data_IF_358818535516
#
_entry.id   IF_358818535516
#
_cell.length_a   1.000
_cell.length_b   1.000
_cell.length_c   1.000
_cell.angle_alpha   90.00
_cell.angle_beta   90.00
_cell.angle_gamma   90.00
#
_symmetry.space_group_name_H-M   'P 1'
#
loop_
_entity.id
_entity.type
_entity.pdbx_description
1 polymer ?
#
# COMPACT_ATOMS: atom_id res chain seq x y z
N UNK A 1 -7.90 -4.31 33.11
CA UNK A 1 -9.32 -4.36 31.75
C UNK A 1 -8.70 -4.32 30.93
N UNK A 2 -9.50 -5.09 29.73
CA UNK A 2 -8.84 -5.61 28.23
C UNK A 2 -8.19 -3.84 27.78
N UNK A 3 -7.19 -3.84 27.27
CA UNK A 3 -6.78 -2.67 26.23
C UNK A 3 -7.78 -2.61 25.18
N UNK A 4 -8.23 -1.20 24.72
CA UNK A 4 -8.97 -0.88 23.93
C UNK A 4 -8.08 -0.66 22.58
N UNK A 5 -8.04 -1.09 21.84
CA UNK A 5 -7.03 -0.62 19.99
C UNK A 5 -8.19 -0.69 18.78
N UNK A 6 -8.04 0.56 18.42
CA UNK A 6 -8.50 0.88 17.19
C UNK A 6 -7.24 1.15 15.89
N UNK A 7 -7.93 -0.28 14.78
CA UNK A 7 -7.46 -0.38 13.94
C UNK A 7 -7.77 0.22 12.75
N UNK A 8 -7.02 1.79 12.35
CA UNK A 8 -7.14 1.82 10.66
C UNK A 8 -7.30 1.23 9.94
N UNK A 9 -7.55 0.94 8.61
CA UNK A 9 -7.49 0.75 7.23
C UNK A 9 -7.87 1.29 6.15
N UNK A 10 -7.06 0.33 5.18
CA UNK A 10 -7.49 0.75 3.95
C UNK A 10 -8.76 -0.20 2.92
N UNK A 11 -8.43 -1.40 3.64
CA UNK A 11 -9.35 -3.24 3.21
C UNK A 11 -10.34 -2.72 2.65
N UNK A 12 -10.72 -3.53 1.61
CA UNK A 12 -11.54 -3.64 1.08
C UNK A 12 -11.74 -2.39 -1.11
N UNK A 13 -10.67 -1.95 -0.97
CA UNK A 13 -10.64 -1.08 -1.58
C UNK A 13 -10.33 -1.93 -3.55
N UNK A 14 -10.17 -3.29 -2.85
CA UNK A 14 -9.70 -4.62 -4.47
C UNK A 14 -8.46 -4.20 -5.28
N UNK A 15 -7.68 -3.87 -3.96
CA UNK A 15 -5.92 -3.55 -4.50
C UNK A 15 -5.48 -4.89 -2.88
N UNK A 16 -4.77 -5.90 -3.37
CA UNK A 16 -3.89 -6.77 -2.80
C UNK A 16 -3.11 -6.67 -1.76
N UNK A 17 -2.63 -5.38 -2.48
CA UNK A 17 -0.90 -5.03 -1.43
C UNK A 17 -2.18 -4.07 -0.27
N UNK A 18 -2.94 -3.38 -0.14
CA UNK A 18 -3.51 -2.59 0.71
C UNK A 18 -4.50 -3.48 2.03
N UNK A 19 -5.37 -4.65 1.43
CA UNK A 19 -5.69 -5.77 1.80
C UNK A 19 -4.81 -6.29 2.69
N UNK A 20 -3.75 -7.01 2.05
CA UNK A 20 -2.81 -7.46 2.93
C UNK A 20 -1.84 -7.06 3.95
N UNK A 21 -1.82 -5.41 3.83
CA UNK A 21 -1.32 -4.61 4.39
C UNK A 21 -2.19 -4.74 5.92
N UNK A 22 -3.50 -4.61 5.73
CA UNK A 22 -4.59 -4.38 7.42
C UNK A 22 -4.65 -5.82 7.64
N UNK A 23 -4.70 -7.10 6.74
CA UNK A 23 -4.95 -8.11 7.52
C UNK A 23 -3.68 -8.57 8.56
N UNK A 24 -2.63 -8.35 7.97
CA UNK A 24 -1.60 -8.57 8.94
C UNK A 24 -1.27 -7.43 10.04
N UNK A 25 -1.60 -6.54 10.05
CA UNK A 25 -1.30 -5.53 10.96
C UNK A 25 -2.63 -6.17 11.88
N UNK A 26 -3.89 -6.48 11.66
CA UNK A 26 -5.28 -7.03 12.43
C UNK A 26 -4.44 -8.04 13.21
N UNK A 27 -4.44 -9.12 12.44
CA UNK A 27 -3.15 -10.16 13.07
C UNK A 27 -2.66 -10.01 14.01
N UNK A 28 -0.93 -9.19 13.93
CA UNK A 28 -0.51 -8.92 14.78
C UNK A 28 -0.96 -8.09 16.12
N UNK A 29 -1.82 -7.20 15.70
CA UNK A 29 -2.41 -6.29 16.92
C UNK A 29 -3.12 -7.57 17.94
N UNK A 30 -4.12 -8.44 17.09
CA UNK A 30 -4.88 -9.63 17.80
C UNK A 30 -3.98 -10.62 18.78
N UNK A 31 -2.60 -10.43 18.42
CA UNK A 31 -1.87 -11.73 18.69
C UNK A 31 -1.18 -10.63 20.23
N UNK A 32 -1.57 -9.49 20.44
CA UNK A 32 -1.24 -8.72 21.44
C UNK A 32 -1.56 -9.23 22.74
N UNK A 33 -1.33 -9.42 23.84
CA UNK A 33 -2.12 -9.97 24.68
C UNK A 33 -3.04 -9.34 25.81
N UNK A 34 -4.46 -9.52 26.09
CA UNK A 34 -5.50 -9.26 26.57
C UNK A 34 -6.10 -7.75 26.30
N UNK A 35 -5.91 -7.71 25.31
CA UNK A 35 -6.59 -6.82 23.66
C UNK A 35 -7.83 -7.03 23.49
N UNK A 36 -8.96 -5.53 23.22
CA UNK A 36 -10.19 -5.69 22.05
C UNK A 36 -9.93 -4.46 21.01
N UNK A 37 -9.70 -5.28 19.91
CA UNK A 37 -9.57 -4.81 18.42
C UNK A 37 -10.49 -4.24 18.04
N UNK A 38 -11.00 -3.38 17.58
CA UNK A 38 -11.73 -2.46 16.70
C UNK A 38 -11.70 -1.95 15.46
N UNK A 39 -12.08 -2.17 14.39
CA UNK A 39 -11.45 -1.67 13.31
C UNK A 39 -11.91 -0.16 12.48
N UNK A 40 -11.03 0.18 12.12
CA UNK A 40 -11.84 1.79 10.91
C UNK A 40 -11.83 1.30 9.72
N UNK A 41 -12.57 1.52 9.04
CA UNK A 41 -12.14 1.33 7.48
C UNK A 41 -12.62 2.29 6.76
N UNK A 42 -11.81 2.43 5.55
CA UNK A 42 -12.09 3.80 4.82
C UNK A 42 -13.06 3.02 3.76
N UNK A 43 -13.47 1.68 3.14
CA UNK A 43 -13.93 0.91 2.49
C UNK A 43 -14.79 0.21 2.89
N UNK A 44 -16.08 -0.52 2.39
CA UNK A 44 -16.34 -1.42 2.96
C UNK A 44 -16.09 -2.39 2.01
N UNK A 45 -16.30 -4.13 2.56
CA UNK A 45 -16.45 -4.07 4.19
C UNK A 45 -15.69 -4.25 5.22
N UNK A 46 -15.89 -4.19 6.24
CA UNK A 46 -15.17 -3.72 7.34
C UNK A 46 -14.16 -5.23 7.45
N UNK A 47 -12.90 -5.50 7.93
CA UNK A 47 -11.91 -6.65 7.80
C UNK A 47 -12.41 -7.13 9.36
N UNK A 48 -13.08 -8.43 9.10
CA UNK A 48 -13.87 -9.31 9.99
C UNK A 48 -14.36 -8.87 11.17
N UNK A 49 -14.74 -7.62 11.56
CA UNK A 49 -15.41 -7.04 12.67
C UNK A 49 -16.87 -6.67 12.62
N UNK A 50 -17.30 -6.88 13.50
CA UNK A 50 -18.98 -6.64 14.13
C UNK A 50 -19.31 -5.40 13.82
N UNK A 51 -18.22 -4.07 13.98
CA UNK A 51 -18.95 -3.16 13.77
C UNK A 51 -18.15 -2.03 12.91
N UNK A 52 -19.60 -1.82 11.75
CA UNK A 52 -19.13 -0.55 10.67
C UNK A 52 -18.74 0.66 11.19
N UNK A 53 -17.25 0.69 11.40
CA UNK A 53 -17.01 2.53 12.14
C UNK A 53 -15.98 2.82 10.68
N UNK A 54 -16.44 3.71 10.17
CA UNK A 54 -15.88 4.79 9.23
C UNK A 54 -14.86 5.64 9.42
N UNK A 55 -13.94 5.05 8.76
CA UNK A 55 -12.50 6.79 8.73
C UNK A 55 -13.57 7.84 8.74
N UNK A 56 -12.45 9.00 8.89
CA UNK A 56 -12.84 10.37 8.38
C UNK A 56 -12.36 10.27 6.53
N UNK A 57 -11.39 9.72 6.38
CA UNK A 57 -11.16 9.74 4.84
C UNK A 57 -12.08 8.98 4.25
N UNK A 58 -13.08 7.55 4.49
CA UNK A 58 -14.13 7.26 4.27
C UNK A 58 -15.24 7.94 4.05
N UNK A 59 -15.74 8.52 5.43
CA UNK A 59 -16.46 9.40 5.57
C UNK A 59 -16.57 10.76 4.26
N UNK A 60 -15.99 11.29 4.63
CA UNK A 60 -15.42 12.52 3.19
C UNK A 60 -15.42 11.63 1.83
N UNK A 61 -15.13 11.00 1.46
CA UNK A 61 -15.22 10.35 0.54
C UNK A 61 -16.09 9.80 -0.13
N UNK A 62 -17.45 9.02 0.86
CA UNK A 62 -18.64 8.82 0.69
C UNK A 62 -19.69 10.07 0.31
N UNK A 63 -19.46 11.18 0.91
CA UNK A 63 -20.07 12.28 0.74
C UNK A 63 -19.73 13.40 -0.70
N UNK A 64 -18.41 12.77 -1.25
CA UNK A 64 -18.04 13.63 -1.92
C UNK A 64 -18.46 12.85 -3.45
N UNK A 65 -18.75 11.56 -3.30
CA UNK A 65 -19.31 10.66 -4.68
C UNK A 65 -20.69 11.16 -4.47
N UNK A 66 -21.62 11.80 -3.70
CA UNK A 66 -22.67 12.05 -3.47
C UNK A 66 -22.86 13.75 -4.13
N UNK A 67 -22.24 14.46 -3.86
CA UNK A 67 -22.17 15.85 -3.98
C UNK A 67 -21.50 15.86 -5.56
N UNK A 68 -20.40 15.25 -5.73
CA UNK A 68 -19.86 14.99 -7.62
C UNK A 68 -20.79 14.04 -8.17
N UNK A 69 -22.07 13.52 -8.02
CA UNK A 69 -23.24 13.18 -8.85
C UNK A 69 -24.74 13.96 -8.87
N UNK A 70 -24.26 14.49 -7.71
CA UNK A 70 -25.63 15.98 -7.77
C UNK A 70 -25.01 17.04 -8.07
N UNK A 71 -23.66 17.24 -8.37
CA UNK A 71 -22.95 18.91 -9.12
C UNK A 71 -22.77 18.54 -10.63
N UNK A 72 -22.29 16.95 -11.29
CA UNK A 72 -21.65 16.30 -12.53
C UNK A 72 -22.40 17.39 -13.76
N UNK A 73 -23.95 17.82 -13.37
CA UNK A 73 -24.57 18.57 -14.32
C UNK A 73 -23.96 20.09 -14.27
N UNK A 74 -22.78 19.51 -15.17
CA UNK A 74 -22.89 21.68 -16.29
C UNK A 74 -21.71 22.54 -15.00
N UNK A 75 -20.70 21.90 -14.09
CA UNK A 75 -19.63 22.48 -13.90
C UNK A 75 -17.94 22.30 -14.33
N UNK A 76 -17.29 22.87 -14.40
CA UNK A 76 -16.18 23.03 -15.10
C UNK A 76 -15.06 22.28 -14.11
N UNK A 77 -14.13 21.36 -14.10
CA UNK A 77 -13.82 20.22 -13.27
C UNK A 77 -12.89 20.91 -12.29
N UNK A 78 -12.44 22.34 -12.53
CA UNK A 78 -11.39 23.20 -11.65
C UNK A 78 -12.04 23.53 -10.57
N UNK A 79 -12.91 23.97 -10.46
CA UNK A 79 -13.84 24.58 -9.67
C UNK A 79 -14.68 23.69 -8.74
N UNK A 80 -14.72 22.40 -9.32
CA UNK A 80 -14.84 21.46 -8.18
C UNK A 80 -13.84 20.69 -7.58
N UNK A 81 -12.76 20.92 -7.68
CA UNK A 81 -11.09 20.67 -6.91
C UNK A 81 -11.52 21.47 -5.82
N UNK A 82 -11.47 22.78 -5.79
CA UNK A 82 -11.48 23.58 -5.14
C UNK A 82 -12.67 23.34 -3.79
N UNK A 83 -13.94 23.50 -4.28
CA UNK A 83 -15.36 23.36 -3.78
C UNK A 83 -14.77 21.92 -2.76
N UNK A 84 -14.33 20.87 -3.66
CA UNK A 84 -13.65 19.66 -2.30
C UNK A 84 -12.96 19.79 -1.60
N UNK A 85 -11.81 20.92 -1.82
CA UNK A 85 -10.84 21.20 -0.69
C UNK A 85 -12.12 21.79 0.18
N UNK A 86 -12.66 22.78 0.08
CA UNK A 86 -12.76 23.65 1.20
C UNK A 86 -13.69 22.68 2.31
N UNK A 87 -14.59 21.94 1.15
CA UNK A 87 -15.52 21.01 1.98
C UNK A 87 -15.15 19.80 2.86
N UNK A 88 -13.87 19.49 2.58
CA UNK A 88 -12.65 18.17 3.32
C UNK A 88 -12.24 19.16 4.33
N UNK A 89 -11.87 19.90 4.51
CA UNK A 89 -11.62 21.10 5.38
C UNK A 89 -12.51 21.72 6.23
N UNK A 90 -13.01 22.11 6.01
CA UNK A 90 -14.65 22.51 6.60
C UNK A 90 -15.30 21.27 7.75
N UNK A 91 -15.17 20.11 7.16
CA UNK A 91 -16.03 18.71 7.57
C UNK A 91 -14.82 18.39 9.02
N UNK A 92 -13.45 18.26 8.32
CA UNK A 92 -12.64 17.53 9.47
C UNK A 92 -12.58 18.86 10.84
N UNK A 93 -12.44 20.35 10.62
CA UNK A 93 -12.39 21.04 11.64
C UNK A 93 -13.79 21.02 12.01
N UNK A 94 -15.33 21.15 11.67
CA UNK A 94 -16.14 20.79 12.15
C UNK A 94 -16.12 19.43 13.16
N UNK A 95 -15.75 18.47 13.05
CA UNK A 95 -15.50 16.87 13.57
C UNK A 95 -14.87 17.43 14.52
N UNK A 96 -13.88 17.96 14.46
CA UNK A 96 -12.91 18.47 15.94
C UNK A 96 -13.07 19.32 16.81
N UNK A 97 -14.17 20.66 16.36
CA UNK A 97 -15.20 21.32 17.11
C UNK A 97 -16.01 20.59 18.00
N UNK A 98 -16.98 19.41 17.02
CA UNK A 98 -17.98 18.48 17.95
C UNK A 98 -16.85 17.77 19.02
N UNK A 99 -15.84 17.21 18.89
CA UNK A 99 -15.13 16.10 19.74
C UNK A 99 -14.89 17.03 20.91
N UNK A 100 -14.17 18.59 20.66
CA UNK A 100 -14.43 18.97 22.25
C UNK A 100 -14.97 19.50 22.44
N UNK A 101 -16.48 19.87 22.29
CA UNK A 101 -17.81 20.33 23.06
C UNK A 101 -18.24 18.51 23.49
N UNK A 102 -18.02 17.57 22.95
CA UNK A 102 -18.23 16.42 23.31
C UNK A 102 -17.39 16.27 24.72
N UNK A 103 -16.07 16.71 24.24
CA UNK A 103 -15.16 16.29 25.92
C UNK A 103 -15.32 17.21 27.18
N UNK A 104 -16.06 18.27 26.87
CA UNK A 104 -16.19 18.84 27.70
C UNK A 104 -17.66 18.37 28.56
N UNK A 105 -18.57 18.47 27.61
CA UNK A 105 -19.80 18.52 28.45
C UNK A 105 -20.54 16.90 28.43
N UNK A 106 -20.22 15.91 27.57
CA UNK A 106 -20.08 14.34 27.75
C UNK A 106 -21.46 14.34 26.52
N UNK A 107 -21.64 15.35 25.99
CA UNK A 107 -23.09 15.62 24.84
C UNK A 107 -22.28 15.31 23.80
N UNK A 108 -22.96 14.75 22.59
CA UNK A 108 -22.33 14.65 21.23
C UNK A 108 -23.72 15.37 20.63
N UNK A 109 -23.15 16.55 19.92
CA UNK A 109 -23.87 17.49 19.06
C UNK A 109 -24.14 17.33 17.82
N UNK A 110 -24.04 15.50 17.37
CA UNK A 110 -24.06 15.29 15.98
C UNK A 110 -25.32 14.04 16.34
N UNK A 111 -25.98 14.06 14.94
CA UNK A 111 -26.74 12.89 14.91
C UNK A 111 -26.71 11.49 14.88
N UNK A 112 -26.90 10.74 15.14
CA UNK A 112 -26.14 9.31 14.82
C UNK A 112 -25.77 9.40 13.60
N UNK A 113 -24.86 8.97 13.85
CA UNK A 113 -23.68 8.42 12.20
C UNK A 113 -22.94 8.14 12.45
N UNK A 114 -21.73 8.19 10.84
CA UNK A 114 -20.27 7.52 11.14
C UNK A 114 -19.51 8.44 11.88
N UNK A 115 -19.45 9.90 12.15
CA UNK A 115 -18.66 10.72 12.50
C UNK A 115 -19.20 10.70 14.18
N UNK A 116 -19.99 10.44 14.78
CA UNK A 116 -20.57 10.53 15.94
C UNK A 116 -19.92 9.14 16.18
N UNK A 117 -20.39 7.70 15.63
CA UNK A 117 -19.61 6.55 16.01
C UNK A 117 -17.96 6.73 16.09
N UNK A 118 -17.39 7.38 15.20
CA UNK A 118 -16.12 7.68 15.42
C UNK A 118 -15.50 8.09 16.11
N UNK A 119 -16.13 9.32 16.66
CA UNK A 119 -15.55 10.11 17.81
C UNK A 119 -16.03 9.46 19.10
N UNK A 120 -16.94 8.62 19.05
CA UNK A 120 -17.49 7.82 20.53
C UNK A 120 -16.37 6.79 20.82
N UNK A 121 -15.89 6.09 19.40
CA UNK A 121 -15.15 5.21 19.27
C UNK A 121 -13.52 5.57 19.81
N UNK A 122 -12.56 6.52 19.23
CA UNK A 122 -11.77 7.27 19.71
C UNK A 122 -11.61 7.57 21.16
N UNK A 123 -12.81 8.24 21.77
CA UNK A 123 -12.87 8.73 23.06
C UNK A 123 -12.39 8.04 23.97
N UNK A 124 -12.85 6.35 23.31
CA UNK A 124 -12.73 5.16 24.73
C UNK A 124 -11.89 4.25 24.21
N UNK A 125 -11.12 4.14 23.22
CA UNK A 125 -9.74 3.69 22.84
C UNK A 125 -8.59 4.09 23.64
N UNK A 126 -7.25 3.18 24.15
CA UNK A 126 -6.30 3.02 24.44
C UNK A 126 -5.12 3.80 23.52
N UNK A 127 -5.38 2.76 22.50
CA UNK A 127 -4.04 3.30 21.56
C UNK A 127 -5.15 2.98 19.76
N UNK A 128 -4.54 4.21 18.86
CA UNK A 128 -5.19 3.82 17.34
C UNK A 128 -3.85 3.49 16.59
N UNK A 129 -4.13 2.64 16.06
CA UNK A 129 -2.75 2.22 15.12
C UNK A 129 -3.45 2.13 13.69
N UNK A 130 -2.63 2.50 12.79
CA UNK A 130 -2.69 3.00 11.19
C UNK A 130 -2.28 2.06 10.28
N UNK A 131 -2.60 1.02 9.72
CA UNK A 131 -1.66 0.44 9.06
C UNK A 131 -1.24 1.01 7.92
N UNK A 132 -0.53 0.52 7.48
CA UNK A 132 0.47 1.34 6.25
C UNK A 132 -0.24 1.59 4.98
N UNK A 133 0.11 2.42 4.22
CA UNK A 133 -0.74 3.07 3.09
C UNK A 133 0.70 3.95 2.31
N UNK A 134 0.53 4.24 0.90
CA UNK A 134 1.21 5.29 0.07
C UNK A 134 0.37 6.20 -0.46
N UNK A 135 -0.82 6.65 0.64
CA UNK A 135 -1.64 7.92 0.13
C UNK A 135 -1.20 9.70 1.51
N UNK A 136 -0.21 9.20 1.84
CA UNK A 136 0.60 10.28 2.51
C UNK A 136 1.41 10.96 1.53
N UNK A 137 0.56 11.98 0.40
CA UNK A 137 1.01 12.36 -0.63
C UNK A 137 0.37 13.69 -1.65
N UNK A 138 1.21 14.17 -2.32
CA UNK A 138 0.11 15.31 -2.97
C UNK A 138 -0.63 14.92 -3.61
N UNK A 139 -0.87 13.80 -4.00
CA UNK A 139 -2.49 13.51 -5.12
C UNK A 139 -3.42 12.83 -3.88
N UNK A 140 -3.34 12.13 -2.76
CA UNK A 140 -3.96 11.89 -1.78
C UNK A 140 -4.43 12.90 -0.50
N UNK A 141 -3.64 14.36 -1.17
CA UNK A 141 -3.69 15.02 0.36
C UNK A 141 -5.49 15.66 0.76
N UNK A 142 -5.68 16.21 0.24
CA UNK A 142 -7.20 15.88 0.62
C UNK A 142 -8.35 15.21 0.47
N UNK A 143 -8.07 13.58 -0.12
CA UNK A 143 -8.99 12.87 0.51
C UNK A 143 -8.35 11.56 1.28
N UNK A 144 -7.29 11.63 1.92
CA UNK A 144 -6.59 11.02 2.42
C UNK A 144 -5.76 11.32 3.82
N UNK A 145 -4.81 12.07 3.28
CA UNK A 145 -3.69 12.68 4.11
C UNK A 145 -4.56 13.87 5.31
N UNK A 146 -5.16 14.66 4.81
CA UNK A 146 -5.54 15.87 5.89
C UNK A 146 -6.81 15.25 7.09
N UNK A 147 -7.90 14.27 6.35
CA UNK A 147 -8.45 13.38 7.28
C UNK A 147 -7.87 12.47 8.28
N UNK A 148 -6.56 11.88 7.61
CA UNK A 148 -5.68 10.87 9.22
C UNK A 148 -5.32 12.01 9.72
N UNK A 149 -4.66 12.82 9.80
CA UNK A 149 -4.30 14.05 10.21
C UNK A 149 -5.20 14.43 11.38
N UNK A 150 -6.40 14.68 10.72
CA UNK A 150 -7.14 15.08 11.97
C UNK A 150 -8.24 13.79 12.72
N UNK A 151 -7.95 12.73 12.29
CA UNK A 151 -7.99 11.17 13.15
C UNK A 151 -6.48 11.56 14.05
N UNK A 152 -5.57 11.83 13.97
CA UNK A 152 -4.77 12.14 14.68
C UNK A 152 -4.46 12.72 16.10
N UNK A 153 -5.11 14.26 15.63
CA UNK A 153 -5.40 15.16 16.44
C UNK A 153 -6.74 15.17 17.07
N UNK A 154 -7.70 13.90 16.79
CA UNK A 154 -8.93 13.49 17.54
C UNK A 154 -8.72 12.70 19.08
N UNK A 155 -7.59 11.26 18.52
CA UNK A 155 -6.85 10.98 19.19
C UNK A 155 -6.54 11.53 20.38
N UNK A 156 -5.35 12.77 19.68
CA UNK A 156 -4.83 13.28 20.85
C UNK A 156 -5.51 14.26 21.85
N UNK A 157 -6.76 14.72 21.09
CA UNK A 157 -7.51 15.22 22.40
C UNK A 157 -8.25 14.77 23.09
N UNK A 158 -8.42 13.22 23.09
CA UNK A 158 -8.62 12.01 23.97
C UNK A 158 -7.30 11.42 24.48
N UNK A 159 -6.59 11.77 24.39
CA UNK A 159 -5.09 10.93 25.27
C UNK A 159 -4.96 9.86 25.11
N UNK A 160 -5.49 9.27 23.69
CA UNK A 160 -5.22 7.96 22.74
C UNK A 160 -3.75 8.11 22.18
N UNK A 161 -3.15 7.24 22.28
CA UNK A 161 -1.65 6.92 21.82
C UNK A 161 -1.80 6.91 20.23
N UNK A 162 -0.80 7.40 18.86
CA UNK A 162 -1.33 6.79 17.64
C UNK A 162 -0.41 6.12 17.12
N UNK A 163 -0.19 5.40 16.73
CA UNK A 163 0.65 4.80 15.81
C UNK A 163 0.33 4.38 14.34
N UNK A 164 1.18 4.87 13.26
CA UNK A 164 1.36 4.87 12.06
C UNK A 164 2.45 4.13 11.55
N UNK A 165 2.08 2.63 10.95
CA UNK A 165 3.42 1.48 10.53
C UNK A 165 2.85 1.72 9.06
N UNK A 166 4.26 0.98 8.75
CA UNK A 166 4.31 0.94 7.33
C UNK A 166 4.48 2.50 6.38
N UNK A 167 4.28 3.23 6.78
CA UNK A 167 3.43 4.64 6.30
C UNK A 167 4.85 4.54 4.64
N UNK A 168 3.77 5.12 3.47
CA UNK A 168 4.79 5.38 2.29
C UNK A 168 4.68 7.10 2.16
N UNK A 169 5.69 7.98 2.39
CA UNK A 169 5.04 9.61 2.83
C UNK A 169 6.03 10.12 1.81
N UNK A 170 5.15 11.26 0.88
CA UNK A 170 5.26 11.95 -0.35
C UNK A 170 5.36 11.47 -1.81
N UNK A 171 5.36 12.52 -2.77
CA UNK A 171 6.08 13.40 -2.58
C UNK A 171 5.09 14.62 -2.01
N UNK A 172 5.94 16.12 -1.42
CA UNK A 172 4.68 16.93 -1.05
C UNK A 172 5.63 18.09 -1.16
N UNK A 173 4.72 18.99 -2.45
CA UNK A 173 5.27 20.30 -3.14
C UNK A 173 5.38 21.33 -2.44
N UNK A 174 3.99 21.08 -1.81
CA UNK A 174 4.29 22.56 -0.89
C UNK A 174 4.48 23.20 0.17
N UNK A 175 4.70 24.45 0.83
CA UNK A 175 5.20 24.46 1.94
C UNK A 175 3.78 24.34 2.99
N UNK A 176 2.57 24.49 2.71
CA UNK A 176 1.46 24.22 3.20
C UNK A 176 1.64 22.94 3.78
N UNK A 177 1.31 22.03 2.77
CA UNK A 177 1.34 20.47 3.03
C UNK A 177 2.28 19.67 3.75
N UNK A 178 3.75 20.51 3.64
CA UNK A 178 4.87 20.27 4.51
C UNK A 178 4.61 20.25 5.73
N UNK A 179 3.95 21.54 6.46
CA UNK A 179 3.75 21.95 7.24
C UNK A 179 2.90 21.40 8.39
N UNK A 180 1.55 20.60 7.27
CA UNK A 180 0.85 20.15 8.05
C UNK A 180 1.07 18.44 8.32
N UNK A 181 2.39 17.94 6.78
CA UNK A 181 3.00 17.07 8.04
C UNK A 181 4.16 16.97 8.96
N UNK A 182 4.41 18.21 9.10
CA UNK A 182 5.31 18.08 10.39
C UNK A 182 4.07 18.42 11.48
N UNK A 183 3.16 18.81 11.52
CA UNK A 183 2.05 18.71 12.60
C UNK A 183 1.57 17.49 13.10
N UNK A 184 1.37 16.79 11.62
CA UNK A 184 0.69 15.52 11.86
C UNK A 184 1.74 14.49 12.70
N UNK A 185 3.14 14.36 12.06
CA UNK A 185 4.01 14.30 12.97
C UNK A 185 4.41 13.85 14.12
N UNK A 186 3.97 14.82 15.17
CA UNK A 186 4.34 15.53 15.98
C UNK A 186 2.76 14.98 16.85
N UNK A 187 1.68 14.36 16.20
CA UNK A 187 0.61 13.89 17.04
C UNK A 187 0.75 12.56 17.33
N UNK A 188 2.18 11.73 16.49
CA UNK A 188 1.94 10.41 16.41
C UNK A 188 3.30 10.06 17.34
N UNK A 189 2.76 9.06 18.22
CA UNK A 189 3.52 8.31 19.20
C UNK A 189 4.85 7.65 18.36
N UNK A 190 4.71 6.75 17.34
CA UNK A 190 5.33 6.47 16.72
C UNK A 190 5.01 6.28 15.23
N UNK A 191 5.61 6.93 14.23
CA UNK A 191 5.68 6.47 12.77
C UNK A 191 6.78 5.70 11.89
N UNK A 192 6.06 4.80 11.81
CA UNK A 192 7.69 3.61 10.66
C UNK A 192 7.18 4.09 9.41
N UNK A 193 8.11 3.68 8.61
CA UNK A 193 8.64 4.21 7.00
C UNK A 193 8.28 2.77 6.45
N UNK A 194 7.84 2.62 5.32
CA UNK A 194 8.00 1.07 4.65
C UNK A 194 9.05 1.54 3.52
N UNK A 195 9.58 2.24 2.85
CA UNK A 195 10.65 2.84 1.93
C UNK A 195 12.03 3.38 2.72
N UNK A 196 13.19 2.76 2.34
CA UNK A 196 14.53 2.61 2.66
C UNK A 196 14.89 3.80 3.87
N UNK A 197 14.73 5.06 2.81
CA UNK A 197 15.10 6.63 3.01
C UNK A 197 13.99 7.55 3.27
N UNK A 198 13.40 7.58 1.65
CA UNK A 198 12.49 8.81 1.18
C UNK A 198 11.82 9.37 1.87
N UNK A 199 10.55 8.65 2.64
CA UNK A 199 9.61 9.16 3.60
C UNK A 199 10.05 9.66 4.97
N UNK A 200 11.62 9.27 5.90
CA UNK A 200 12.16 9.45 6.65
C UNK A 200 12.81 10.62 6.47
N UNK A 201 13.66 10.67 5.39
CA UNK A 201 14.22 12.14 4.93
C UNK A 201 13.24 13.54 4.78
N UNK A 202 12.13 13.06 4.17
CA UNK A 202 11.14 14.23 3.99
C UNK A 202 10.53 14.77 5.41
N UNK A 203 10.12 13.04 6.27
CA UNK A 203 9.70 14.13 7.76
C UNK A 203 11.39 14.78 8.32
N UNK A 204 11.93 14.12 8.30
CA UNK A 204 13.61 14.92 9.06
C UNK A 204 13.60 16.63 8.01
N UNK A 205 13.16 16.56 7.20
CA UNK A 205 13.44 17.88 6.49
C UNK A 205 12.51 19.43 7.15
N UNK A 206 11.02 19.01 7.56
CA UNK A 206 9.85 19.69 7.93
C UNK A 206 9.41 19.60 9.34
N UNK A 207 10.40 18.56 9.94
CA UNK A 207 10.07 18.45 11.43
C UNK A 207 11.31 19.40 12.14
N UNK A 208 11.11 20.36 12.80
CA UNK A 208 11.98 20.42 13.81
C UNK A 208 11.42 19.86 15.38
N UNK A 209 12.65 19.55 15.81
CA UNK A 209 12.52 18.01 16.93
C UNK A 209 12.41 17.04 17.12
N UNK A 210 12.75 16.69 18.13
CA UNK A 210 12.31 15.14 17.47
C UNK A 210 10.63 14.58 17.52
N UNK A 211 10.53 13.53 16.55
CA UNK A 211 9.49 12.61 16.10
C UNK A 211 10.36 11.33 16.49
N UNK A 212 9.63 10.24 17.46
CA UNK A 212 9.81 8.79 17.05
C UNK A 212 9.04 8.14 15.61
N UNK A 213 10.51 7.97 15.28
CA UNK A 213 10.28 7.32 14.00
C UNK A 213 11.60 6.85 13.32
N UNK A 214 10.78 5.46 12.73
CA UNK A 214 11.70 3.80 12.35
C UNK A 214 11.33 3.60 10.63
N UNK A 215 12.56 3.31 10.06
CA UNK A 215 12.31 2.79 8.80
C UNK A 215 12.34 1.01 9.29
N UNK A 216 11.50 0.34 8.83
CA UNK A 216 11.23 -1.19 9.35
C UNK A 216 10.78 -2.24 7.98
N UNK A 217 9.70 -1.73 7.21
CA UNK A 217 9.54 -2.26 5.59
C UNK A 217 7.75 -1.74 6.01
N UNK A 218 7.14 -2.70 4.82
CA UNK A 218 6.01 -2.54 4.20
C UNK A 218 5.24 -3.37 5.76
N UNK A 219 4.02 -2.76 5.91
CA UNK A 219 3.07 -3.61 6.44
C UNK A 219 2.61 -5.13 5.90
N UNK A 220 2.53 -5.36 4.59
CA UNK A 220 2.42 -6.43 4.21
C UNK A 220 3.42 -7.47 3.80
N UNK A 221 4.86 -7.45 4.58
CA UNK A 221 5.93 -7.68 4.41
C UNK A 221 5.46 -9.27 5.03
N UNK A 222 5.42 -9.51 6.00
CA UNK A 222 4.89 -10.98 7.04
C UNK A 222 3.48 -11.21 6.55
N UNK A 223 2.91 -10.93 5.56
CA UNK A 223 1.06 -11.45 5.16
C UNK A 223 1.06 -12.86 5.01
N UNK A 224 0.61 -13.52 6.15
CA UNK A 224 0.66 -15.22 5.88
C UNK A 224 -0.04 -16.05 4.97
N UNK A 225 0.85 -17.06 4.21
CA UNK A 225 0.53 -17.77 3.05
C UNK A 225 -0.69 -18.83 3.10
N UNK A 226 -1.32 -18.77 1.93
CA UNK A 226 -2.02 -19.68 2.00
C UNK A 226 -2.38 -20.31 1.14
N UNK A 227 -2.84 -21.66 0.42
CA UNK A 227 -2.77 -22.76 -0.32
C UNK A 227 -2.89 -22.57 -2.07
N UNK A 228 -2.50 -22.15 -3.02
CA UNK A 228 -2.99 -22.17 -4.38
C UNK A 228 -4.10 -23.27 -4.86
N UNK A 229 -4.44 -22.95 -5.54
CA UNK A 229 -5.38 -24.37 -6.61
C UNK A 229 -4.63 -24.92 -6.99
N UNK A 230 -5.17 -26.58 -7.36
CA UNK A 230 -4.48 -27.10 -8.04
C UNK A 230 -3.68 -26.86 -9.52
N UNK A 231 -4.51 -26.38 -10.34
CA UNK A 231 -4.40 -25.96 -11.32
C UNK A 231 -2.93 -24.69 -11.33
N UNK A 232 -2.94 -23.82 -10.72
CA UNK A 232 -2.43 -22.90 -10.64
C UNK A 232 -0.50 -23.76 -9.84
N UNK A 233 -0.69 -24.67 -8.84
CA UNK A 233 0.32 -25.25 -8.50
C UNK A 233 1.04 -26.15 -9.55
N UNK A 234 0.43 -26.78 -10.34
CA UNK A 234 1.20 -27.49 -11.48
C UNK A 234 1.65 -26.64 -12.72
N UNK A 235 1.99 -24.82 -12.32
CA UNK A 235 2.69 -24.56 -12.99
C UNK A 235 3.69 -24.86 -12.59
N UNK A 236 4.67 -25.00 -11.50
CA UNK A 236 5.56 -24.55 -10.77
C UNK A 236 6.27 -25.86 -10.92
N UNK A 237 5.71 -26.88 -11.23
CA UNK A 237 6.08 -28.80 -11.48
C UNK A 237 7.03 -28.78 -11.83
N UNK A 238 8.47 -29.42 -11.62
CA UNK A 238 9.64 -30.04 -11.93
C UNK A 238 10.25 -29.19 -12.31
N UNK A 239 11.05 -28.76 -12.25
CA UNK A 239 12.99 -27.63 -11.99
C UNK A 239 12.17 -26.23 -13.27
N UNK A 240 11.38 -26.22 -13.27
CA UNK A 240 10.38 -24.77 -14.49
C UNK A 240 10.96 -23.24 -13.55
N UNK A 241 11.43 -22.50 -14.20
CA UNK A 241 11.76 -21.48 -13.72
C UNK A 241 10.91 -20.53 -14.18
N UNK A 242 10.17 -20.20 -13.18
CA UNK A 242 9.03 -19.78 -13.37
C UNK A 242 9.18 -18.19 -13.42
N UNK A 243 8.93 -17.31 -14.48
CA UNK A 243 8.92 -15.74 -13.82
C UNK A 243 7.72 -15.53 -14.24
N UNK A 244 7.51 -14.86 -12.81
CA UNK A 244 5.94 -14.09 -12.73
C UNK A 244 5.97 -12.84 -13.26
N UNK A 245 4.68 -12.03 -14.19
CA UNK A 245 4.37 -10.80 -14.50
C UNK A 245 3.45 -10.21 -14.50
N UNK A 246 3.85 -9.04 -13.20
CA UNK A 246 2.19 -8.21 -13.18
C UNK A 246 2.48 -6.54 -14.08
N UNK A 247 1.51 -6.07 -14.70
CA UNK A 247 1.85 -5.15 -15.79
C UNK A 247 0.21 -4.43 -15.92
N UNK A 248 0.45 -3.66 -15.42
CA UNK A 248 -0.98 -2.19 -15.73
C UNK A 248 -1.16 -1.68 -16.78
N UNK A 249 -2.57 -1.59 -17.56
CA UNK A 249 -2.83 -0.62 -18.77
C UNK A 249 -2.68 0.96 -18.67
N UNK A 250 -2.93 1.58 -17.40
CA UNK A 250 -2.22 3.07 -17.27
C UNK A 250 -1.91 3.18 -15.76
N UNK A 251 -0.81 3.89 -16.03
CA UNK A 251 -0.15 4.48 -14.62
C UNK A 251 -1.00 5.95 -14.32
N UNK A 252 -1.71 6.07 -13.95
CA UNK A 252 -2.47 7.43 -13.20
C UNK A 252 -2.39 9.03 -14.79
N UNK A 253 -1.25 8.68 -15.13
CA UNK A 253 -0.94 9.88 -16.14
C UNK A 253 -0.50 9.65 -17.52
N UNK A 254 0.19 8.73 -17.69
CA UNK A 254 0.76 8.18 -19.01
C UNK A 254 0.29 7.09 -19.84
N UNK A 255 -0.05 7.55 -21.03
CA UNK A 255 -0.88 6.13 -21.90
C UNK A 255 0.31 5.53 -22.66
N UNK A 256 0.95 4.30 -22.39
CA UNK A 256 2.04 3.57 -22.38
C UNK A 256 1.94 2.99 -24.19
N UNK A 257 2.83 3.54 -24.87
CA UNK A 257 2.79 3.11 -26.58
C UNK A 257 2.70 1.59 -26.36
N UNK A 258 2.41 1.65 -28.07
CA UNK A 258 2.09 -0.04 -28.94
C UNK A 258 3.83 -0.25 -28.30
N UNK A 259 4.74 0.48 -28.70
CA UNK A 259 6.11 -0.04 -28.88
C UNK A 259 6.48 -0.37 -27.30
N UNK A 260 6.12 0.18 -26.64
CA UNK A 260 7.05 0.01 -25.01
C UNK A 260 6.17 -1.23 -24.77
N UNK A 261 4.82 -1.84 -25.01
CA UNK A 261 4.18 -3.65 -25.29
C UNK A 261 5.26 -4.12 -25.81
N UNK A 262 5.04 -3.98 -26.91
CA UNK A 262 6.08 -4.92 -27.93
C UNK A 262 7.43 -5.06 -27.15
N UNK A 263 8.34 -4.43 -26.88
CA UNK A 263 9.46 -4.33 -26.07
C UNK A 263 9.41 -5.28 -24.73
N UNK A 264 8.33 -5.50 -24.54
CA UNK A 264 7.96 -6.09 -23.10
C UNK A 264 8.04 -7.18 -23.12
N UNK A 265 7.12 -7.54 -24.33
CA UNK A 265 6.41 -9.17 -24.95
C UNK A 265 7.85 -9.83 -25.69
N UNK A 266 9.19 -8.96 -26.58
CA UNK A 266 9.93 -9.61 -26.98
C UNK A 266 10.81 -10.00 -25.69
N UNK A 267 11.06 -8.92 -24.64
CA UNK A 267 12.26 -9.78 -23.39
C UNK A 267 11.64 -10.97 -23.13
N UNK A 268 10.03 -11.18 -22.89
CA UNK A 268 9.54 -12.26 -22.05
C UNK A 268 9.88 -13.22 -23.61
N UNK A 269 9.44 -13.26 -24.53
CA UNK A 269 9.82 -14.45 -25.57
C UNK A 269 11.07 -14.90 -25.25
N UNK A 270 12.01 -13.79 -25.36
CA UNK A 270 13.61 -14.24 -25.59
C UNK A 270 13.87 -14.82 -24.23
N UNK A 271 13.14 -14.60 -22.91
CA UNK A 271 13.30 -15.38 -21.63
C UNK A 271 12.65 -17.00 -22.20
N UNK A 272 11.74 -17.35 -21.96
CA UNK A 272 11.12 -18.27 -22.56
C UNK A 272 12.13 -19.21 -23.15
N UNK A 273 12.10 -18.59 -24.60
CA UNK A 273 13.50 -18.94 -25.43
C UNK A 273 14.86 -19.44 -25.36
N UNK A 274 15.10 -19.09 -24.09
CA UNK A 274 16.78 -19.15 -23.70
C UNK A 274 16.88 -20.31 -23.39
N UNK A 275 15.76 -21.16 -22.71
CA UNK A 275 15.66 -22.60 -22.03
C UNK A 275 14.82 -23.47 -21.74
N UNK A 276 14.36 -24.50 -22.07
CA UNK A 276 13.28 -24.97 -22.34
C UNK A 276 12.46 -25.30 -21.03
N UNK A 277 13.51 -25.18 -20.09
CA UNK A 277 12.60 -24.78 -18.68
C UNK A 277 12.22 -23.65 -17.79
N UNK A 278 11.87 -22.32 -18.68
CA UNK A 278 11.83 -21.43 -18.98
C UNK A 278 10.49 -21.40 -18.93
N UNK A 279 9.44 -20.10 -18.15
CA UNK A 279 8.53 -20.20 -18.39
C UNK A 279 8.07 -18.81 -17.86
N UNK A 280 6.77 -17.98 -18.81
CA UNK A 280 6.46 -16.88 -18.17
C UNK A 280 4.69 -16.82 -17.52
N UNK A 281 4.29 -16.69 -16.48
CA UNK A 281 2.95 -16.56 -16.53
C UNK A 281 2.70 -14.98 -15.90
N UNK A 282 1.84 -14.53 -16.65
CA UNK A 282 1.15 -13.01 -16.36
C UNK A 282 -0.17 -12.91 -15.45
N UNK A 283 0.01 -12.23 -14.43
CA UNK A 283 -1.08 -12.28 -13.14
C UNK A 283 -1.59 -10.91 -13.01
N UNK A 284 -3.07 -10.43 -12.70
CA UNK A 284 -3.56 -9.74 -12.08
C UNK A 284 -3.12 -9.55 -10.97
N UNK A 285 -2.92 -8.25 -10.10
CA UNK A 285 -2.37 -7.69 -8.99
C UNK A 285 -3.51 -6.70 -8.39
N UNK A 286 -4.82 -6.59 -9.13
CA UNK A 286 -5.85 -5.79 -8.94
C UNK A 286 -7.15 -6.55 -9.13
N UNK A 287 -8.41 -6.87 -8.44
CA UNK A 287 -9.63 -7.17 -8.26
C UNK A 287 -10.65 -6.19 -8.82
N UNK A 288 -10.36 -5.10 -9.19
CA UNK A 288 -11.11 -3.53 -9.45
C UNK A 288 -11.16 -3.59 -11.10
N UNK A 289 -12.17 -2.71 -11.49
CA UNK A 289 -12.59 -2.91 -12.47
C UNK A 289 -11.72 -2.71 -13.84
N UNK A 290 -10.45 -1.76 -13.71
CA UNK A 290 -9.36 -2.02 -14.74
C UNK A 290 -8.62 -3.40 -13.99
N UNK A 291 -8.90 -3.95 -14.81
CA UNK A 291 -7.99 -5.16 -14.74
C UNK A 291 -6.55 -5.17 -15.24
N UNK A 292 -5.46 -5.65 -14.78
CA UNK A 292 -4.07 -6.02 -15.42
C UNK A 292 -4.14 -7.02 -16.58
N UNK A 293 -5.59 -7.81 -16.30
CA UNK A 293 -6.23 -8.33 -17.83
C UNK A 293 -5.58 -8.50 -19.24
N UNK A 294 -6.06 -7.36 -19.30
CA UNK A 294 -6.51 -6.72 -20.68
C UNK A 294 -4.99 -6.52 -21.75
N UNK A 295 -4.24 -6.15 -20.63
CA UNK A 295 -2.57 -6.22 -21.13
C UNK A 295 -1.81 -7.64 -21.01
N UNK A 296 -2.21 -8.35 -20.05
CA UNK A 296 -1.42 -9.43 -20.01
C UNK A 296 -2.24 -10.72 -21.30
N UNK A 297 -3.27 -10.29 -21.93
CA UNK A 297 -4.01 -10.72 -23.09
C UNK A 297 -3.26 -10.04 -24.40
N UNK A 298 -2.66 -9.07 -24.43
CA UNK A 298 -2.41 -7.94 -25.53
C UNK A 298 -0.60 -8.82 -25.36
N UNK A 299 0.25 -8.52 -24.16
CA UNK A 299 1.27 -9.21 -24.30
C UNK A 299 1.18 -10.79 -24.94
N UNK A 300 0.77 -11.25 -23.98
CA UNK A 300 0.04 -13.10 -24.89
C UNK A 300 0.27 -13.12 -26.48
N UNK A 301 -0.40 -11.88 -27.03
CA UNK A 301 -0.41 -12.20 -28.52
C UNK A 301 0.80 -11.48 -28.75
N UNK A 302 1.14 -10.35 -28.77
CA UNK A 302 2.50 -9.99 -28.87
C UNK A 302 3.94 -11.51 -28.96
N UNK A 303 3.70 -11.82 -27.86
CA UNK A 303 4.45 -12.72 -27.84
C UNK A 303 4.11 -14.14 -28.23
N UNK A 304 3.61 -14.05 -29.42
CA UNK A 304 3.31 -15.49 -30.04
C UNK A 304 1.98 -16.63 -29.37
N UNK A 305 1.99 -15.83 -28.33
CA UNK A 305 1.45 -17.07 -27.57
C UNK A 305 1.90 -17.84 -26.47
N UNK A 306 3.27 -17.83 -26.44
CA UNK A 306 4.19 -18.22 -25.71
C UNK A 306 4.29 -18.23 -24.12
N UNK A 307 3.03 -17.48 -23.91
CA UNK A 307 3.44 -17.03 -22.34
C UNK A 307 1.84 -17.67 -22.15
N UNK A 308 1.76 -17.34 -20.22
CA UNK A 308 0.75 -17.95 -19.46
C UNK A 308 -0.26 -16.89 -19.04
N UNK A 309 -1.39 -17.07 -19.12
CA UNK A 309 -1.94 -15.45 -18.50
C UNK A 309 -3.24 -16.40 -17.57
N UNK A 310 -2.68 -15.97 -16.48
CA UNK A 310 -3.83 -16.29 -15.46
C UNK A 310 -4.85 -15.95 -14.53
N UNK A 311 -5.96 -15.87 -15.33
CA UNK A 311 -7.60 -15.20 -15.36
C UNK A 311 -8.37 -15.62 -13.99
N UNK A 312 -7.06 -15.61 -12.96
CA UNK A 312 -8.27 -15.33 -11.50
C UNK A 312 -7.64 -13.96 -10.71
N UNK A 313 -8.20 -13.82 -9.57
CA UNK A 313 -8.26 -13.58 -8.69
C UNK A 313 -7.13 -14.04 -7.55
N UNK A 314 -6.43 -13.40 -6.89
CA UNK A 314 -5.75 -14.10 -5.80
C UNK A 314 -6.37 -13.32 -4.17
N UNK A 315 -6.41 -13.91 -3.17
CA UNK A 315 -6.34 -13.11 -2.18
C UNK A 315 -4.71 -12.67 -1.55
N UNK A 316 -4.13 -12.09 -0.46
CA UNK A 316 -2.92 -11.93 -0.36
C UNK A 316 -2.07 -13.29 0.26
N UNK A 317 -2.78 -13.71 0.57
CA UNK A 317 -1.90 -14.83 1.29
C UNK A 317 -1.89 -15.72 -0.27
N UNK A 318 -2.50 -15.78 -1.30
CA UNK A 318 -2.12 -16.84 -2.39
C UNK A 318 -1.36 -16.27 -3.40
N UNK A 319 -1.44 -14.64 -3.10
CA UNK A 319 -0.59 -13.87 -4.28
C UNK A 319 0.63 -14.17 -3.61
N UNK A 320 0.78 -14.61 -2.46
CA UNK A 320 1.51 -14.43 -1.94
C UNK A 320 2.75 -15.76 -1.84
N UNK A 321 1.70 -16.60 -1.66
CA UNK A 321 2.28 -18.23 -2.32
C UNK A 321 2.95 -18.01 -3.83
N UNK A 322 2.25 -17.49 -4.64
CA UNK A 322 2.36 -17.68 -5.62
C UNK A 322 3.85 -16.83 -6.02
N UNK A 323 3.54 -16.00 -5.70
CA UNK A 323 5.42 -15.14 -5.70
C UNK A 323 6.39 -16.38 -5.00
N UNK A 324 6.20 -16.86 -4.00
CA UNK A 324 7.22 -17.47 -3.47
C UNK A 324 7.39 -18.55 -4.11
N UNK A 325 6.73 -19.19 -4.94
CA UNK A 325 7.35 -20.15 -6.01
C UNK A 325 8.00 -19.53 -7.10
N UNK A 326 7.93 -18.58 -7.63
CA UNK A 326 8.58 -17.46 -8.78
C UNK A 326 10.24 -17.95 -8.64
N UNK A 327 10.84 -17.98 -9.96
CA UNK A 327 11.82 -17.80 -10.39
C UNK A 327 12.53 -16.78 -9.80
N UNK A 328 11.82 -15.81 -10.72
CA UNK A 328 11.59 -14.30 -10.90
C UNK A 328 10.78 -13.50 -10.54
N UNK A 329 10.65 -12.21 -10.35
CA UNK A 329 9.31 -11.40 -10.81
C UNK A 329 9.75 -10.08 -11.35
N UNK A 330 8.26 -9.91 -12.44
CA UNK A 330 8.94 -8.14 -13.47
C UNK A 330 7.59 -7.78 -13.21
N UNK A 331 7.49 -6.73 -13.10
CA UNK A 331 6.13 -5.46 -12.59
C UNK A 331 6.16 -4.22 -12.33
N UNK A 332 5.16 -4.03 -12.46
CA UNK A 332 4.78 -2.10 -12.00
C UNK A 332 4.19 -2.00 -10.75
N UNK A 333 3.27 -2.90 -10.07
CA UNK A 333 3.28 -3.06 -8.66
C UNK A 333 3.63 -2.80 -7.72
N UNK A 334 4.12 -1.82 -6.93
CA UNK A 334 4.47 -2.08 -5.41
C UNK A 334 4.26 -3.09 -4.81
N UNK A 335 3.22 -3.49 -3.76
CA UNK A 335 3.57 -4.73 -3.53
C UNK A 335 3.17 -5.73 -3.67
N UNK A 336 3.59 -6.21 -5.16
CA UNK A 336 3.80 -7.29 -6.55
C UNK A 336 5.33 -7.37 -5.97
N UNK A 337 5.89 -6.26 -5.87
CA UNK A 337 7.37 -6.22 -5.59
C UNK A 337 7.78 -6.88 -3.95
N UNK A 338 7.02 -6.07 -3.28
CA UNK A 338 6.71 -6.27 -1.68
C UNK A 338 7.27 -7.67 -1.27
N UNK A 339 6.07 -8.51 -2.04
CA UNK A 339 5.49 -10.14 -2.11
C UNK A 339 6.87 -10.60 -2.53
N UNK A 340 7.16 -10.60 -3.57
CA UNK A 340 8.22 -11.27 -4.13
C UNK A 340 9.57 -10.83 -3.52
N UNK A 341 10.15 -10.07 -3.07
CA UNK A 341 11.31 -9.97 -2.78
C UNK A 341 11.01 -10.29 -0.90
N UNK A 342 10.22 -10.27 -0.16
CA UNK A 342 9.70 -10.85 1.16
C UNK A 342 9.85 -12.83 0.88
N UNK A 343 9.52 -12.85 -0.05
CA UNK A 343 9.89 -14.54 -0.44
C UNK A 343 11.13 -15.20 -0.88
N UNK A 344 12.31 -14.08 -0.78
CA UNK A 344 13.35 -14.05 -1.53
C UNK A 344 13.67 -14.01 -2.68
N UNK A 345 12.51 -13.62 -3.54
CA UNK A 345 12.62 -13.86 -5.29
C UNK A 345 12.87 -12.17 -5.88
N UNK A 346 14.04 -12.74 -6.25
CA UNK A 346 14.15 -11.68 -7.30
C UNK A 346 13.67 -10.94 -8.17
N UNK A 347 13.31 -9.41 -8.13
CA UNK A 347 12.24 -8.14 -8.48
C UNK A 347 12.78 -7.35 -9.56
N UNK A 348 12.52 -7.54 -10.62
CA UNK A 348 12.36 -6.01 -11.79
C UNK A 348 11.52 -5.24 -11.36
N UNK A 349 11.54 -3.98 -11.14
CA UNK A 349 10.73 -3.08 -10.80
C UNK A 349 10.78 -1.82 -12.40
N UNK A 350 9.17 -2.32 -12.77
CA UNK A 350 9.20 -1.25 -13.88
C UNK A 350 8.44 0.16 -13.61
N UNK A 351 9.10 1.24 -13.95
CA UNK A 351 8.10 2.56 -13.58
C UNK A 351 8.11 3.73 -14.79
N UNK A 352 7.14 4.27 -14.61
CA UNK A 352 6.59 5.08 -15.62
C UNK A 352 6.48 6.92 -15.41
N UNK A 353 6.90 7.04 -14.35
CA UNK A 353 7.02 8.69 -13.65
C UNK A 353 7.62 8.56 -12.34
N UNK A 354 8.00 9.53 -11.95
CA UNK A 354 8.41 9.76 -10.89
C UNK A 354 8.25 9.39 -9.38
N UNK A 355 7.14 9.54 -9.29
CA UNK A 355 6.16 8.82 -8.18
C UNK A 355 6.31 7.20 -7.82
N UNK A 356 6.55 6.49 -8.95
CA UNK A 356 6.51 4.95 -9.31
C UNK A 356 7.90 4.86 -8.78
N UNK A 357 8.63 5.80 -9.74
CA UNK A 357 10.48 5.58 -9.41
C UNK A 357 11.14 5.44 -7.69
N UNK A 358 10.03 7.11 -7.83
CA UNK A 358 10.36 7.18 -5.85
C UNK A 358 9.91 5.68 -5.02
N UNK A 359 8.96 4.98 -5.13
CA UNK A 359 8.59 3.99 -4.78
C UNK A 359 9.64 2.81 -5.03
N UNK A 360 9.66 2.46 -5.89
CA UNK A 360 10.07 1.31 -6.16
C UNK A 360 11.66 1.12 -5.92
N UNK A 361 12.65 2.75 -6.10
CA UNK A 361 14.37 2.78 -5.48
C UNK A 361 13.61 2.77 -3.92
N UNK A 362 13.20 2.85 -3.25
CA UNK A 362 12.77 2.97 -1.79
C UNK A 362 12.74 1.79 -1.82
N UNK A 363 11.88 0.40 -2.13
CA UNK A 363 11.55 -0.84 -1.66
C UNK A 363 12.95 -1.44 -1.54
N UNK A 364 13.60 -1.43 -3.32
CA UNK A 364 14.82 -2.12 -3.93
C UNK A 364 15.79 -1.42 -3.48
N UNK A 365 16.23 -0.10 -2.36
CA UNK A 365 17.29 0.45 -1.60
C UNK A 365 17.30 -0.88 -0.03
N UNK A 366 16.33 -1.26 0.40
CA UNK A 366 16.23 -2.46 1.23
C UNK A 366 17.09 -3.59 1.14
N UNK A 367 17.44 -3.81 -0.27
CA UNK A 367 18.63 -4.99 -0.62
C UNK A 367 19.21 -4.67 -1.71
N UNK A 368 19.32 -3.24 -1.51
CA UNK A 368 20.78 -2.62 -2.52
C UNK A 368 20.71 -3.05 -4.28
N UNK A 369 19.34 -3.08 -4.54
CA UNK A 369 19.09 -3.57 -5.82
C UNK A 369 18.19 -2.96 -6.45
N UNK A 370 18.79 -1.40 -6.38
CA UNK A 370 18.13 -0.19 -6.91
C UNK A 370 18.39 -0.29 -8.48
N UNK A 371 19.50 -1.23 -9.24
CA UNK A 371 19.72 -1.18 -10.31
C UNK A 371 18.61 -2.06 -11.42
N UNK A 372 17.77 -2.82 -10.58
CA UNK A 372 16.43 -3.58 -11.13
C UNK A 372 15.80 -2.91 -11.32
N UNK A 373 15.46 -1.26 -11.05
CA UNK A 373 14.47 -0.44 -11.37
C UNK A 373 14.77 0.13 -13.22
N UNK A 374 14.22 -0.14 -13.24
CA UNK A 374 13.96 0.48 -15.10
C UNK A 374 12.90 1.27 -15.48
N UNK A 375 13.13 2.40 -16.04
CA UNK A 375 11.95 3.17 -16.45
C UNK A 375 11.42 2.77 -17.59
N UNK A 376 10.18 3.37 -17.86
CA UNK A 376 10.03 3.30 -19.82
C UNK A 376 11.03 3.49 -20.72
N UNK A 377 11.55 4.37 -20.38
CA UNK A 377 12.22 5.29 -21.41
C UNK A 377 13.17 3.93 -21.68
N UNK A 378 13.93 3.46 -20.92
CA UNK A 378 14.93 2.00 -21.00
C UNK A 378 14.51 0.47 -21.23
N UNK A 379 13.37 0.61 -21.13
CA UNK A 379 12.32 -0.66 -21.68
C UNK A 379 12.87 -1.82 -22.06
N UNK A 380 14.16 -1.20 -23.67
CA UNK A 380 14.59 -1.83 -24.47
C UNK A 380 15.44 -2.85 -23.80
N UNK A 381 16.32 -2.91 -22.43
CA UNK A 381 17.07 -3.23 -21.62
C UNK A 381 16.94 -4.06 -20.96
N UNK A 382 15.15 -5.01 -20.89
CA UNK A 382 14.53 -5.70 -19.91
C UNK A 382 15.41 -7.42 -20.11
N UNK A 383 15.38 -7.31 -21.66
CA UNK A 383 16.06 -8.36 -21.86
C UNK A 383 17.25 -8.82 -21.44
N UNK A 384 18.29 -7.79 -21.37
CA UNK A 384 19.82 -7.91 -20.92
C UNK A 384 19.48 -7.70 -18.90
N UNK A 385 18.63 -7.07 -18.88
CA UNK A 385 18.45 -7.43 -17.11
C UNK A 385 17.82 -8.77 -16.92
N UNK A 386 16.98 -9.59 -17.34
CA UNK A 386 16.94 -10.38 -16.84
C UNK A 386 17.90 -11.80 -17.12
N UNK A 387 18.62 -11.19 -18.22
CA UNK A 387 20.04 -12.34 -18.26
C UNK A 387 20.94 -12.20 -17.13
N UNK A 388 21.12 -10.81 -16.96
CA UNK A 388 22.10 -10.45 -15.65
C UNK A 388 21.47 -10.93 -14.20
N UNK A 389 20.20 -10.92 -14.26
CA UNK A 389 19.38 -12.06 -13.00
C UNK A 389 19.99 -12.88 -12.88
N UNK A 390 19.58 -13.73 -14.06
CA UNK A 390 19.34 -14.69 -14.27
C UNK A 390 21.22 -15.72 -13.73
N UNK A 391 22.36 -14.73 -14.01
CA UNK A 391 23.36 -14.73 -13.65
C UNK A 391 24.28 -14.76 -12.05
N UNK A 392 23.19 -14.00 -11.47
CA UNK A 392 23.29 -13.86 -10.09
C UNK A 392 22.07 -13.91 -9.25
N UNK A 393 22.03 -14.73 -10.00
CA UNK A 393 20.28 -15.46 -9.06
C UNK A 393 21.08 -15.69 -7.80
N UNK A 394 21.46 -16.67 -7.18
CA UNK A 394 21.68 -17.03 -6.21
C UNK A 394 22.38 -15.92 -5.20
N UNK A 395 22.99 -15.19 -5.53
CA UNK A 395 24.12 -14.10 -5.08
C UNK A 395 22.80 -13.19 -4.29
N UNK A 396 21.59 -12.75 -5.45
CA UNK A 396 20.74 -12.43 -5.10
C UNK A 396 19.30 -13.26 -4.14
N UNK A 397 19.40 -14.21 -4.37
CA UNK A 397 18.77 -14.77 -3.23
C UNK A 397 19.64 -14.90 -2.16
N UNK A 398 20.38 -15.18 -1.72
CA UNK A 398 21.67 -14.75 0.10
C UNK A 398 21.17 -13.63 0.35
N UNK A 399 21.65 -12.47 -0.62
CA UNK A 399 21.07 -11.29 -0.18
C UNK A 399 19.61 -10.63 0.47
N UNK A 400 18.88 -11.30 -0.12
CA UNK A 400 17.13 -11.04 0.10
C UNK A 400 16.96 -11.67 1.48
N UNK A 401 17.53 -13.25 1.37
CA UNK A 401 17.36 -13.52 2.71
C UNK A 401 18.16 -12.81 3.96
N UNK A 402 18.77 -12.15 4.03
CA UNK A 402 19.76 -11.54 5.17
C UNK A 402 19.29 -9.93 5.63
N UNK A 403 18.43 -9.85 4.38
CA UNK A 403 17.59 -8.34 4.32
C UNK A 403 16.63 -9.05 5.28
N UNK A 404 15.72 -9.77 4.65
CA UNK A 404 14.82 -10.38 5.42
C UNK A 404 14.54 -10.59 6.30
N UNK A 405 15.26 -11.05 7.29
CA UNK A 405 15.37 -11.43 8.51
C UNK A 405 15.69 -10.19 9.03
N UNK A 406 16.23 -8.99 9.11
CA UNK A 406 16.37 -7.74 9.50
C UNK A 406 14.88 -7.24 9.55
N UNK A 407 14.29 -7.02 8.45
CA UNK A 407 13.21 -6.19 7.96
C UNK A 407 12.09 -7.37 9.18
N UNK A 408 12.43 -8.50 9.39
CA UNK A 408 10.89 -9.43 10.01
C UNK A 408 11.43 -8.82 11.44
N UNK A 409 12.60 -8.91 12.16
CA UNK A 409 12.86 -8.64 13.25
C UNK A 409 12.43 -6.96 13.67
N UNK A 410 12.64 -6.23 12.67
CA UNK A 410 12.63 -4.64 12.98
C UNK A 410 10.77 -4.93 13.01
N UNK A 411 9.98 -4.93 11.93
CA UNK A 411 8.73 -4.93 12.17
C UNK A 411 8.01 -5.91 13.25
N UNK A 412 8.59 -6.91 13.70
CA UNK A 412 7.90 -7.49 15.08
C UNK A 412 8.16 -6.74 16.72
N UNK A 413 9.29 -5.94 16.49
CA UNK A 413 9.78 -4.99 17.61
C UNK A 413 8.88 -3.87 17.64
N UNK A 414 8.43 -3.27 16.57
CA UNK A 414 7.45 -2.61 16.50
C UNK A 414 5.86 -2.91 17.11
N UNK A 415 5.26 -4.26 16.67
CA UNK A 415 4.46 -4.80 17.62
C UNK A 415 4.11 -4.79 19.02
N UNK A 416 5.66 -5.29 19.49
CA UNK A 416 6.18 -5.48 20.86
C UNK A 416 6.08 -4.23 21.56
N UNK A 417 6.59 -3.30 21.29
CA UNK A 417 6.64 -1.97 21.49
C UNK A 417 4.94 -1.52 21.55
N UNK A 418 4.16 -1.74 20.63
CA UNK A 418 2.77 -1.61 20.58
C UNK A 418 1.57 -2.45 22.03
N UNK A 419 2.37 -3.34 22.24
CA UNK A 419 1.86 -4.32 23.63
C UNK A 419 2.44 -3.47 24.81
N UNK A 420 3.81 -3.45 25.09
CA UNK A 420 4.29 -3.13 26.52
C UNK A 420 3.22 -1.51 26.84
N UNK A 421 2.38 -0.87 25.66
CA UNK A 421 1.99 0.53 26.09
C UNK A 421 1.00 0.45 27.01
#
# INVERSE_FOLDING_TARGET
MKKKILHAHNYGHKNIGDDAMAENVYRKLCAIGDCEVTTISTYSPPLQCTKDIKSLSGIVNNYSNILTKIFLVGVHRVKLKAAYTVYVWLYCELCLLVAKIYKRSGVIVLPEGSCQRLIVNISTADIYVRSGSGSLNDIWFWSSMYPQYTEARLCNLFGVKVYFTGQGIGPLSTPYRKKILARFAKCCELITYRDFAGSKRLVNSVVDGQVRDETVGDDAFDCPKEALDEDVEALFSDNKKVLICQFRPTNYEVSLSDKYWRNIALALEQFTDADPSHSVVLVSFSNGRITDLSVSHKLYNYANKKLVVLEKCFSPGQAKTLLSRAYAAVGQSYHFGVFALSEDVPFIALYTNTYYEYKHLGLLGWYQMERYALSQNDITTLGAMLAELGQEHQKLIEMLRLSNQSIRKNINRIFATIDQQ
#
